data_IF_458774226813
#
_entry.id   IF_458774226813
#
_cell.length_a   1.000
_cell.length_b   1.000
_cell.length_c   1.000
_cell.angle_alpha   90.00
_cell.angle_beta   90.00
_cell.angle_gamma   90.00
#
_symmetry.space_group_name_H-M   'P 1'
#
loop_
_entity.id
_entity.type
_entity.pdbx_description
1 polymer ?
#
# COMPACT_ATOMS: atom_id res chain seq x y z
N UNK A 1 19.87 0.90 14.43
CA UNK A 1 18.97 0.76 15.21
C UNK A 1 18.85 -1.34 15.14
N UNK A 2 19.57 -1.54 16.40
CA UNK A 2 18.89 -3.13 16.49
C UNK A 2 17.60 -3.45 16.83
N UNK A 3 17.11 -4.31 15.77
CA UNK A 3 15.68 -4.57 15.92
C UNK A 3 15.57 -6.27 17.17
N UNK A 4 15.91 -5.87 18.16
CA UNK A 4 16.33 -6.93 19.16
C UNK A 4 14.62 -7.63 19.44
N UNK A 5 14.27 -8.04 18.45
CA UNK A 5 12.42 -8.65 18.77
C UNK A 5 13.19 -10.09 18.65
N UNK A 6 11.95 -11.06 19.45
CA UNK A 6 11.80 -12.76 19.26
C UNK A 6 11.70 -12.52 17.61
N UNK A 7 12.31 -14.04 17.36
CA UNK A 7 12.41 -14.32 15.47
C UNK A 7 11.07 -14.35 15.65
N UNK A 8 10.94 -14.23 13.82
CA UNK A 8 9.41 -15.00 13.32
C UNK A 8 8.91 -15.78 13.40
N UNK A 9 9.87 -16.93 14.15
CA UNK A 9 9.57 -18.08 14.36
C UNK A 9 9.26 -18.36 16.04
N UNK A 10 9.54 -17.77 16.55
CA UNK A 10 9.46 -17.91 18.30
C UNK A 10 8.25 -16.91 18.80
N UNK A 11 7.66 -16.16 17.67
CA UNK A 11 6.80 -15.00 17.72
C UNK A 11 5.50 -15.69 17.88
N UNK A 12 4.59 -15.77 19.44
CA UNK A 12 3.65 -16.29 19.66
C UNK A 12 2.55 -16.03 18.21
N UNK A 13 1.04 -16.92 18.15
CA UNK A 13 0.33 -16.40 16.94
C UNK A 13 -0.17 -15.63 17.63
N UNK A 14 -0.59 -14.72 16.52
CA UNK A 14 -1.71 -13.45 17.38
C UNK A 14 -2.59 -14.10 17.50
N UNK A 15 -3.36 -13.76 18.36
CA UNK A 15 -5.40 -13.57 18.49
C UNK A 15 -5.94 -12.03 18.42
N UNK A 16 -6.98 -12.27 17.41
CA UNK A 16 -7.79 -11.36 17.18
C UNK A 16 -7.26 -10.24 15.84
N UNK A 17 -6.37 -8.53 16.69
CA UNK A 17 -5.95 -7.91 15.97
C UNK A 17 -4.58 -8.20 16.36
N UNK A 18 -3.66 -8.35 15.05
CA UNK A 18 -2.20 -8.51 14.47
C UNK A 18 -1.61 -7.41 14.88
N UNK A 19 -2.15 -5.87 15.43
CA UNK A 19 -1.44 -4.98 14.80
C UNK A 19 -2.17 -3.70 15.68
N UNK A 20 -1.26 -2.73 16.36
CA UNK A 20 -2.01 -1.49 17.25
C UNK A 20 -1.61 -0.64 16.02
N UNK A 21 -3.13 -0.35 16.62
CA UNK A 21 -3.26 0.85 15.86
C UNK A 21 -2.89 2.40 15.99
N UNK A 22 -2.08 2.88 16.80
CA UNK A 22 -1.15 3.58 17.07
C UNK A 22 0.11 3.25 15.98
N UNK A 23 0.80 1.88 15.90
CA UNK A 23 1.83 1.29 14.68
C UNK A 23 1.03 2.19 13.71
N UNK A 24 -0.26 2.03 13.20
CA UNK A 24 -0.58 2.40 11.74
C UNK A 24 -0.44 3.79 11.42
N UNK A 25 -0.91 4.70 12.99
CA UNK A 25 -0.99 6.26 13.02
C UNK A 25 0.92 6.77 12.82
N UNK A 26 1.45 6.11 13.28
CA UNK A 26 3.03 6.18 13.32
C UNK A 26 3.94 5.91 12.29
N UNK A 27 3.22 4.96 11.60
CA UNK A 27 3.38 4.69 9.85
C UNK A 27 3.00 5.84 8.96
N UNK A 28 1.89 6.51 9.01
CA UNK A 28 1.52 7.57 8.46
C UNK A 28 2.00 8.81 8.73
N UNK A 29 1.97 8.73 10.13
CA UNK A 29 3.02 10.53 10.55
C UNK A 29 4.19 10.77 10.10
N UNK A 30 4.86 9.69 10.18
CA UNK A 30 6.59 9.03 9.19
C UNK A 30 5.96 9.57 7.88
N UNK A 31 5.07 8.79 7.01
CA UNK A 31 4.82 9.25 5.72
C UNK A 31 4.03 10.56 5.35
N UNK A 32 3.84 11.02 5.81
CA UNK A 32 3.15 12.65 5.91
C UNK A 32 4.53 13.69 6.22
N UNK A 33 5.42 13.30 7.19
CA UNK A 33 6.82 13.93 7.51
C UNK A 33 7.76 13.98 6.30
N UNK A 34 7.80 13.05 5.54
CA UNK A 34 8.88 12.87 4.33
C UNK A 34 7.84 13.59 3.44
N UNK A 35 6.99 13.32 3.16
CA UNK A 35 5.98 14.05 2.15
C UNK A 35 6.21 15.65 1.39
N UNK A 36 6.21 15.86 3.27
CA UNK A 36 6.78 17.31 3.04
C UNK A 36 7.82 17.83 2.67
N UNK A 37 8.47 17.27 3.03
CA UNK A 37 9.95 17.63 2.57
C UNK A 37 10.17 17.44 1.05
N UNK A 38 9.62 15.92 0.42
CA UNK A 38 9.38 15.90 -0.78
C UNK A 38 8.57 17.14 -1.94
N UNK A 39 7.84 17.27 -1.10
CA UNK A 39 7.22 18.33 -1.79
C UNK A 39 7.86 20.04 -1.65
N UNK A 40 8.85 20.37 -0.74
CA UNK A 40 9.55 21.11 -0.61
C UNK A 40 10.40 21.36 -1.52
N UNK A 41 10.91 19.86 -2.40
CA UNK A 41 12.04 19.93 -3.33
C UNK A 41 11.93 20.69 -4.71
N UNK A 42 11.85 21.37 -4.95
CA UNK A 42 11.74 21.95 -6.05
C UNK A 42 12.61 21.30 -7.33
N UNK A 43 13.63 21.02 -7.18
CA UNK A 43 14.91 20.51 -8.07
C UNK A 43 14.14 19.25 -8.29
N UNK A 44 13.86 18.11 -7.80
CA UNK A 44 13.52 16.72 -7.42
C UNK A 44 11.88 16.98 -8.53
N UNK A 45 11.05 17.84 -8.06
CA UNK A 45 9.96 17.86 -8.69
C UNK A 45 9.97 17.90 -10.70
N UNK A 46 11.05 19.42 -10.38
CA UNK A 46 11.28 19.94 -11.67
C UNK A 46 11.89 18.75 -12.42
N UNK A 47 12.85 18.04 -12.24
CA UNK A 47 13.19 16.96 -12.84
C UNK A 47 12.31 15.58 -13.09
N UNK A 48 11.42 15.22 -12.06
CA UNK A 48 10.28 14.31 -12.62
C UNK A 48 9.51 14.52 -13.62
N UNK A 49 9.16 16.19 -13.83
CA UNK A 49 8.27 16.92 -14.79
C UNK A 49 8.83 16.47 -16.28
N UNK A 50 10.37 17.16 -15.94
CA UNK A 50 10.84 17.26 -17.33
C UNK A 50 11.46 15.77 -18.14
N UNK A 51 11.12 15.04 -17.39
CA UNK A 51 11.59 13.25 -17.57
C UNK A 51 10.43 12.84 -17.96
N UNK A 52 9.40 13.43 -18.02
CA UNK A 52 7.83 12.82 -18.87
C UNK A 52 7.30 11.41 -18.34
N UNK A 53 7.57 10.69 -17.57
CA UNK A 53 7.09 9.58 -17.20
C UNK A 53 5.57 9.28 -18.10
N UNK A 54 5.04 7.96 -18.64
CA UNK A 54 4.36 7.76 -18.69
C UNK A 54 3.45 6.95 -17.75
N UNK A 55 4.09 6.08 -17.15
CA UNK A 55 3.26 5.46 -15.65
C UNK A 55 3.91 5.55 -14.23
N UNK A 56 3.46 5.48 -13.66
CA UNK A 56 4.03 5.39 -11.79
C UNK A 56 3.47 4.10 -11.55
N UNK A 57 4.45 3.57 -10.50
CA UNK A 57 4.46 2.88 -9.83
C UNK A 57 3.84 3.14 -8.02
N UNK A 58 3.04 2.75 -7.59
CA UNK A 58 2.35 3.66 -6.15
C UNK A 58 2.43 2.51 -5.69
N UNK A 59 2.66 2.81 -3.94
CA UNK A 59 2.12 1.40 -2.83
C UNK A 59 0.94 1.88 -2.66
N UNK A 60 -0.07 0.80 -2.06
CA UNK A 60 -1.20 1.15 -1.82
C UNK A 60 -1.29 2.11 -0.21
N UNK A 61 -0.32 2.03 0.58
CA UNK A 61 -0.22 2.48 1.87
C UNK A 61 0.17 4.16 1.73
N UNK A 62 0.72 4.28 0.51
CA UNK A 62 1.60 5.76 0.34
C UNK A 62 0.39 6.53 -0.37
N UNK A 63 -0.03 7.60 0.55
CA UNK A 63 -0.70 8.83 0.12
C UNK A 63 -0.28 9.71 -0.67
N UNK A 64 1.10 9.79 -0.35
CA UNK A 64 2.02 11.01 -0.90
C UNK A 64 2.40 11.06 -2.27
N UNK A 65 2.73 9.89 -2.49
CA UNK A 65 2.95 9.29 -4.11
C UNK A 65 1.92 9.83 -5.33
N UNK A 66 0.51 9.59 -4.61
CA UNK A 66 -0.57 9.93 -6.31
C UNK A 66 -0.46 11.35 -5.96
N UNK A 67 -0.19 12.11 -4.83
CA UNK A 67 -0.15 13.82 -4.92
C UNK A 67 0.57 14.11 -5.26
N UNK A 68 1.95 13.47 -5.52
CA UNK A 68 2.73 14.25 -6.07
C UNK A 68 3.21 13.59 -7.79
N UNK A 69 2.22 12.99 -8.07
CA UNK A 69 2.59 12.72 -9.89
C UNK A 69 1.50 13.02 -9.87
N UNK A 70 0.44 14.35 -9.18
CA UNK A 70 -0.46 14.90 -9.78
C UNK A 70 -0.04 16.32 -9.88
N UNK A 71 1.05 17.07 -9.34
CA UNK A 71 1.75 17.96 -8.79
C UNK A 71 2.29 18.59 -10.62
N UNK A 72 2.26 19.79 -11.50
CA UNK A 72 2.70 19.89 -12.55
C UNK A 72 3.42 21.11 -11.98
N UNK A 73 4.64 21.77 -12.39
CA UNK A 73 4.96 22.78 -12.73
C UNK A 73 5.39 23.31 -14.33
N UNK A 74 3.91 24.65 -14.29
CA UNK A 74 4.04 25.20 -15.48
C UNK A 74 4.92 27.09 -15.12
N UNK A 75 6.08 26.47 -15.22
CA UNK A 75 6.48 28.36 -15.62
C UNK A 75 5.32 29.35 -16.39
N UNK A 76 4.91 30.09 -15.97
CA UNK A 76 3.93 30.87 -17.31
C UNK A 76 4.66 32.27 -16.98
N UNK A 77 5.23 32.40 -18.13
CA UNK A 77 6.06 33.70 -18.28
C UNK A 77 5.58 34.77 -18.13
N UNK A 78 5.38 36.16 -17.01
CA UNK A 78 5.65 37.09 -17.13
C UNK A 78 4.70 37.49 -16.15
N UNK A 79 3.94 36.88 -14.90
CA UNK A 79 3.06 37.00 -14.21
C UNK A 79 3.26 36.06 -12.86
N UNK A 80 3.12 36.69 -11.67
CA UNK A 80 3.19 35.17 -10.52
C UNK A 80 1.80 34.33 -10.31
N UNK A 81 1.15 34.16 -11.27
CA UNK A 81 0.27 33.52 -11.17
C UNK A 81 0.04 31.69 -11.76
N UNK A 82 0.42 31.09 -10.55
CA UNK A 82 0.66 29.43 -11.11
C UNK A 82 -0.70 28.81 -11.03
N UNK A 83 -1.51 29.33 -12.17
CA UNK A 83 -2.27 28.47 -12.59
C UNK A 83 -1.81 27.25 -12.50
N UNK A 84 -2.31 26.10 -12.10
CA UNK A 84 -2.23 24.85 -11.39
C UNK A 84 -2.54 23.91 -12.93
N UNK A 85 -1.59 23.69 -13.98
CA UNK A 85 -2.20 22.30 -14.58
C UNK A 85 -1.51 21.18 -14.23
N UNK A 86 -2.14 20.66 -13.24
CA UNK A 86 -1.85 18.86 -12.85
C UNK A 86 -0.72 18.25 -13.77
N UNK A 87 -0.04 17.37 -13.38
CA UNK A 87 1.24 16.60 -14.10
C UNK A 87 0.12 15.32 -14.29
N UNK A 88 0.04 15.30 -15.53
CA UNK A 88 -0.80 13.99 -16.18
C UNK A 88 0.31 13.12 -16.18
N UNK A 89 0.41 12.23 -15.17
CA UNK A 89 0.79 10.68 -14.97
C UNK A 89 -0.69 10.32 -15.66
N UNK A 90 -0.50 10.16 -16.74
CA UNK A 90 -2.21 9.39 -17.03
C UNK A 90 -2.71 8.04 -16.79
N UNK A 91 -1.30 7.20 -16.09
CA UNK A 91 -1.81 5.84 -15.47
C UNK A 91 -0.64 5.49 -14.25
N UNK A 92 -1.53 5.30 -12.92
CA UNK A 92 -0.46 4.41 -12.43
C UNK A 92 -1.06 2.97 -12.24
N UNK A 93 -0.06 2.41 -12.25
CA UNK A 93 -0.26 0.67 -11.26
C UNK A 93 -0.16 1.01 -10.13
N UNK A 94 -0.76 0.53 -9.21
CA UNK A 94 -1.25 0.27 -7.46
C UNK A 94 -0.35 -0.71 -7.31
N UNK A 95 0.59 -1.14 -6.46
CA UNK A 95 1.40 -1.96 -6.07
C UNK A 95 0.70 -2.36 -4.36
N UNK A 96 0.89 -3.75 -4.10
CA UNK A 96 0.88 -3.99 -2.65
C UNK A 96 1.71 -5.08 -2.39
N UNK A 97 2.46 -4.66 -1.41
CA UNK A 97 3.20 -5.59 -0.18
C UNK A 97 2.35 -6.96 -0.02
N UNK A 98 1.45 -6.61 0.71
CA UNK A 98 -0.16 -7.21 1.06
C UNK A 98 -0.89 -7.76 -0.12
N UNK A 99 -1.94 -8.58 0.86
CA UNK A 99 -3.30 -8.95 -0.24
C UNK A 99 -3.94 -7.47 -0.35
N UNK A 100 -5.00 -8.07 -0.73
CA UNK A 100 -5.94 -7.09 -0.79
C UNK A 100 -6.29 -6.05 -0.29
N UNK A 101 -6.38 -4.85 -0.27
CA UNK A 101 -7.01 -3.96 0.66
C UNK A 101 -8.22 -3.01 0.45
N UNK A 102 -8.98 -2.76 1.24
CA UNK A 102 -10.24 -2.52 1.35
C UNK A 102 -10.20 -0.92 0.11
N UNK A 103 -8.53 0.09 0.24
CA UNK A 103 -9.04 1.07 -0.82
C UNK A 103 -8.98 0.57 -2.34
N UNK A 104 -8.56 -0.53 -2.34
CA UNK A 104 -8.26 -1.11 -3.86
C UNK A 104 -9.59 -1.89 -4.30
N UNK A 105 -10.57 -2.35 -3.56
CA UNK A 105 -11.86 -2.64 -3.44
C UNK A 105 -12.91 -1.31 -4.19
N UNK A 106 -12.77 -0.32 -3.53
CA UNK A 106 -13.19 0.99 -4.05
C UNK A 106 -13.24 1.02 -5.33
N UNK A 107 -11.25 1.20 -5.99
CA UNK A 107 -10.86 1.78 -6.80
C UNK A 107 -11.42 1.11 -8.06
N UNK A 108 -11.37 -0.10 -7.79
CA UNK A 108 -12.40 -1.32 -8.73
C UNK A 108 -13.86 -1.34 -8.94
N UNK A 109 -14.66 -0.53 -8.04
CA UNK A 109 -16.10 -0.12 -8.04
C UNK A 109 -16.32 -1.62 -7.54
N UNK A 110 -16.13 -2.72 -6.43
CA UNK A 110 -15.70 -4.08 -5.91
C UNK A 110 -16.33 -3.69 -4.32
N UNK A 111 -17.36 -4.52 -3.98
CA UNK A 111 -17.55 -4.80 -2.37
C UNK A 111 -16.63 -5.51 -1.77
N UNK A 112 -15.95 -5.08 -0.68
CA UNK A 112 -15.26 -6.33 0.10
C UNK A 112 -16.18 -6.44 0.77
N UNK A 113 -16.57 -7.84 0.98
CA UNK A 113 -17.48 -8.67 2.24
C UNK A 113 -16.78 -9.54 3.57
N UNK A 114 -16.77 -8.55 4.61
CA UNK A 114 -15.61 -9.31 5.57
C UNK A 114 -16.63 -10.26 6.65
N UNK A 115 -17.65 -10.71 5.87
CA UNK A 115 -17.90 -11.43 6.67
C UNK A 115 -17.38 -12.89 6.11
N UNK A 116 -16.93 -12.52 5.20
CA UNK A 116 -15.82 -14.35 4.65
C UNK A 116 -14.57 -13.71 4.08
N UNK A 117 -14.17 -12.59 3.77
CA UNK A 117 -12.95 -12.25 3.39
C UNK A 117 -12.56 -11.83 4.22
N UNK A 118 -11.35 -12.71 5.15
CA UNK A 118 -10.60 -12.14 6.46
C UNK A 118 -9.48 -10.95 5.51
N UNK A 119 -9.89 -9.79 6.59
CA UNK A 119 -9.13 -8.34 6.85
C UNK A 119 -7.64 -8.24 6.47
N UNK A 120 -7.03 -8.00 6.41
CA UNK A 120 -5.48 -7.88 6.52
C UNK A 120 -5.43 -7.14 8.17
N UNK A 121 -3.82 -7.81 8.83
CA UNK A 121 -3.92 -8.04 10.26
C UNK A 121 -4.89 -8.47 11.27
N UNK A 122 -5.43 -9.96 10.83
CA UNK A 122 -5.79 -10.70 11.36
C UNK A 122 -5.44 -11.98 11.39
N UNK A 123 -5.56 -13.15 11.75
CA UNK A 123 -5.02 -14.30 11.68
C UNK A 123 -5.79 -14.91 10.87
N UNK A 124 -6.93 -14.38 10.39
CA UNK A 124 -8.14 -15.25 10.23
C UNK A 124 -7.99 -15.95 8.59
N UNK A 125 -9.02 -16.70 8.48
CA UNK A 125 -8.99 -17.53 6.97
C UNK A 125 -10.23 -17.33 6.57
N UNK A 126 -10.68 -17.93 5.05
CA UNK A 126 -12.38 -18.17 4.82
C UNK A 126 -13.37 -18.80 5.70
N UNK A 127 -12.64 -19.53 6.52
CA UNK A 127 -12.86 -20.49 8.26
C UNK A 127 -13.51 -19.80 9.42
N UNK A 128 -14.31 -18.72 9.48
CA UNK A 128 -14.91 -17.92 10.83
C UNK A 128 -15.23 -18.41 11.51
N UNK A 129 -15.45 -17.85 12.59
CA UNK A 129 -16.86 -18.33 13.92
C UNK A 129 -17.52 -16.93 13.84
N UNK A 130 -18.32 -16.90 14.01
CA UNK A 130 -19.38 -15.53 14.08
C UNK A 130 -19.06 -14.67 15.20
N UNK A 131 -17.68 -14.94 16.08
CA UNK A 131 -17.29 -13.84 16.60
C UNK A 131 -16.02 -13.37 16.31
N UNK A 132 -14.98 -13.99 15.56
CA UNK A 132 -13.99 -13.62 14.70
C UNK A 132 -14.92 -13.09 13.20
N UNK A 133 -15.57 -13.53 12.74
CA UNK A 133 -16.44 -13.01 11.67
C UNK A 133 -17.15 -10.85 12.09
N UNK A 134 -17.29 -10.62 13.76
CA UNK A 134 -17.48 -9.43 14.08
C UNK A 134 -16.37 -8.78 14.25
N UNK A 135 -15.63 -9.56 14.67
CA UNK A 135 -14.10 -8.84 15.13
C UNK A 135 -13.37 -8.34 13.56
N UNK A 136 -13.16 -9.04 12.64
CA UNK A 136 -12.91 -8.77 11.08
C UNK A 136 -13.81 -7.30 10.34
N UNK A 137 -15.32 -7.48 10.78
CA UNK A 137 -15.81 -6.42 10.30
C UNK A 137 -15.23 -5.12 11.00
N UNK A 138 -15.40 -5.35 11.98
CA UNK A 138 -14.84 -4.00 13.15
C UNK A 138 -12.99 -3.63 12.58
N UNK A 139 -12.27 -4.64 12.70
CA UNK A 139 -11.09 -4.33 11.88
C UNK A 139 -11.50 -3.56 10.50
N UNK A 140 -12.13 -3.94 9.43
CA UNK A 140 -12.87 -3.75 7.88
C UNK A 140 -12.97 -1.95 8.24
N UNK A 141 -14.33 -1.72 9.16
CA UNK A 141 -14.67 -0.79 9.33
C UNK A 141 -13.22 0.27 9.75
N UNK A 142 -12.99 0.00 10.67
CA UNK A 142 -11.50 0.79 11.05
C UNK A 142 -10.52 1.19 10.08
N UNK A 143 -10.09 0.11 9.30
CA UNK A 143 -9.01 0.21 8.17
C UNK A 143 -9.42 1.53 7.23
N UNK A 144 -10.88 0.94 6.85
CA UNK A 144 -11.22 2.02 6.16
C UNK A 144 -11.22 3.55 6.28
N UNK A 145 -11.96 3.62 7.95
CA UNK A 145 -12.31 4.78 8.20
C UNK A 145 -10.49 5.49 8.43
N UNK A 146 -9.55 4.54 8.62
CA UNK A 146 -8.13 5.17 9.15
C UNK A 146 -7.53 5.53 7.89
N UNK A 147 -7.69 4.86 6.55
CA UNK A 147 -7.24 5.53 4.82
C UNK A 147 -7.74 6.64 4.60
N UNK A 148 -9.08 6.63 4.85
CA UNK A 148 -9.98 7.82 4.54
C UNK A 148 -9.38 9.31 5.43
N UNK A 149 -9.51 8.79 6.52
CA UNK A 149 -9.02 9.69 7.45
C UNK A 149 -7.24 10.61 6.88
N UNK A 150 -6.10 9.80 6.68
CA UNK A 150 -5.01 9.82 6.31
C UNK A 150 -5.19 10.80 4.78
N UNK A 151 -5.95 9.83 3.73
CA UNK A 151 -5.72 10.88 2.46
C UNK A 151 -6.36 11.68 2.54
N UNK A 152 -7.70 11.92 3.60
CA UNK A 152 -7.69 14.08 4.42
C UNK A 152 -6.72 14.86 4.19
N UNK A 153 -6.15 14.13 5.64
CA UNK A 153 -4.61 14.81 6.18
C UNK A 153 -3.56 15.17 5.16
N UNK A 154 -3.25 14.06 4.12
CA UNK A 154 -2.66 14.63 3.02
C UNK A 154 -2.87 15.19 1.77
N UNK A 155 -4.24 15.29 1.68
CA UNK A 155 -4.76 16.13 0.66
C UNK A 155 -4.79 17.53 1.75
N UNK A 156 -4.90 18.03 2.75
CA UNK A 156 -4.61 19.16 3.37
C UNK A 156 -3.05 19.86 2.81
N UNK A 157 -2.00 18.90 3.05
CA UNK A 157 -1.11 19.26 2.47
C UNK A 157 -0.55 19.67 1.31
N UNK A 158 -1.33 19.19 0.29
CA UNK A 158 -1.01 19.51 -1.12
C UNK A 158 -2.28 20.53 -1.34
N UNK A 159 -3.36 20.75 -1.02
CA UNK A 159 -4.22 21.84 -1.05
C UNK A 159 -3.75 23.52 -0.61
N UNK A 160 -2.79 23.05 0.73
CA UNK A 160 -2.43 24.08 0.90
C UNK A 160 -0.88 24.73 0.25
N UNK A 161 -0.49 24.13 -0.71
CA UNK A 161 0.57 24.23 -1.42
C UNK A 161 -0.24 24.37 -2.71
N UNK A 162 -1.39 24.09 -3.04
CA UNK A 162 -1.59 24.03 -4.44
C UNK A 162 -3.25 24.32 -4.35
N UNK A 163 -3.64 25.31 -4.21
CA UNK A 163 -5.58 25.65 -4.25
C UNK A 163 -6.13 25.00 -5.37
N UNK A 164 -6.94 24.22 -4.80
CA UNK A 164 -8.28 23.32 -5.70
C UNK A 164 -7.48 21.66 -6.29
N UNK A 165 -6.06 21.86 -5.26
CA UNK A 165 -6.17 19.77 -5.57
C UNK A 165 -6.80 19.02 -5.71
N UNK A 166 -7.56 18.29 -6.01
CA UNK A 166 -8.38 17.31 -6.35
C UNK A 166 -8.03 16.50 -5.06
N UNK A 167 -9.19 15.50 -4.28
CA UNK A 167 -8.92 14.50 -3.43
C UNK A 167 -8.43 13.39 -4.08
N UNK A 168 -7.24 12.59 -2.97
CA UNK A 168 -6.49 11.38 -2.88
C UNK A 168 -7.76 10.94 -3.61
N UNK A 169 -8.31 10.79 -3.38
CA UNK A 169 -9.63 9.49 -3.48
C UNK A 169 -9.89 9.19 -4.93
N UNK A 170 -10.64 10.72 -6.08
CA UNK A 170 -10.55 10.96 -7.02
C UNK A 170 -9.03 10.70 -7.85
N UNK A 171 -7.86 11.17 -7.57
CA UNK A 171 -6.67 10.96 -7.90
C UNK A 171 -6.61 8.80 -8.59
N UNK A 172 -6.79 8.29 -7.41
CA UNK A 172 -7.08 6.93 -7.08
C UNK A 172 -7.76 6.34 -8.23
N UNK A 173 -8.98 6.89 -7.93
CA UNK A 173 -9.95 6.72 -8.91
C UNK A 173 -10.46 6.50 -10.57
N UNK A 174 -9.58 7.76 -10.85
CA UNK A 174 -9.24 8.28 -12.06
C UNK A 174 -7.94 7.76 -12.98
N UNK A 175 -6.78 7.54 -11.91
CA UNK A 175 -5.36 7.23 -12.53
C UNK A 175 -5.03 6.18 -12.28
N UNK A 176 -5.63 4.99 -11.57
CA UNK A 176 -5.01 3.68 -11.35
C UNK A 176 -5.81 2.58 -12.69
N UNK A 177 -4.86 2.12 -13.24
CA UNK A 177 -5.08 1.69 -14.31
C UNK A 177 -4.95 0.06 -14.26
N UNK A 178 -4.36 -0.43 -13.36
CA UNK A 178 -4.10 -1.55 -13.12
C UNK A 178 -3.39 -1.92 -11.20
N UNK A 179 -4.44 -3.00 -10.64
CA UNK A 179 -3.40 -3.24 -9.16
C UNK A 179 -3.00 -4.93 -9.22
N UNK A 180 -1.08 -4.34 -8.26
CA UNK A 180 -0.10 -5.44 -8.55
C UNK A 180 -0.84 -5.83 -6.82
N UNK A 181 -0.73 -6.88 -6.59
CA UNK A 181 -0.85 -7.48 -5.29
C UNK A 181 0.20 -8.80 -5.25
N UNK A 182 1.47 -8.61 -4.12
CA UNK A 182 2.24 -9.44 -3.99
C UNK A 182 1.81 -10.62 -3.56
N UNK A 183 0.67 -11.49 -3.70
CA UNK A 183 0.08 -12.80 -3.32
C UNK A 183 0.40 -13.76 -4.16
N UNK A 184 0.08 -14.96 -3.19
CA UNK A 184 0.05 -16.49 -4.33
C UNK A 184 -1.10 -16.39 -4.55
N UNK A 185 -1.78 -16.83 -5.65
CA UNK A 185 -3.35 -17.13 -5.96
C UNK A 185 -3.80 -18.42 -5.22
N UNK A 186 -2.86 -19.34 -5.02
CA UNK A 186 -3.34 -20.48 -4.08
C UNK A 186 -3.25 -20.54 -2.84
N UNK A 187 -2.50 -19.30 -2.47
CA UNK A 187 -2.30 -18.94 -0.56
C UNK A 187 -3.35 -17.60 -0.49
N UNK A 188 -4.10 -16.99 -1.24
CA UNK A 188 -5.03 -15.89 -1.37
C UNK A 188 -6.27 -16.47 -0.68
N UNK A 189 -6.86 -16.02 -0.11
CA UNK A 189 -8.30 -16.32 0.30
C UNK A 189 -9.22 -15.91 -0.50
N UNK A 190 -9.85 -17.02 -1.51
CA UNK A 190 -10.89 -16.45 -2.45
C UNK A 190 -12.03 -15.80 -2.72
N UNK A 191 -11.45 -14.44 -3.53
CA UNK A 191 -12.31 -13.22 -3.44
C UNK A 191 -12.64 -13.07 -4.71
N UNK A 192 -13.64 -12.05 -5.36
CA UNK A 192 -13.69 -11.45 -6.66
C UNK A 192 -12.54 -10.89 -6.95
N UNK A 193 -12.38 -10.98 -8.49
CA UNK A 193 -11.38 -10.35 -9.27
C UNK A 193 -11.85 -9.57 -10.02
N UNK A 194 -11.43 -8.05 -10.61
CA UNK A 194 -11.41 -8.07 -12.00
C UNK A 194 -10.30 -8.16 -12.87
N UNK A 195 -10.26 -7.80 -14.34
CA UNK A 195 -8.83 -8.28 -14.74
C UNK A 195 -7.88 -6.84 -15.00
N UNK A 196 -8.54 -6.18 -13.63
CA UNK A 196 -7.67 -4.93 -13.00
C UNK A 196 -6.85 -5.41 -11.80
N UNK A 197 -7.24 -6.63 -11.35
CA UNK A 197 -6.02 -6.98 -10.16
C UNK A 197 -5.22 -8.32 -10.66
N UNK A 198 -4.36 -8.13 -10.87
CA UNK A 198 -2.99 -9.20 -11.11
C UNK A 198 -2.19 -9.53 -9.47
N UNK A 199 -2.35 -10.98 -9.38
CA UNK A 199 -1.52 -11.23 -8.42
C UNK A 199 0.07 -11.62 -8.45
N UNK A 200 0.83 -10.88 -8.39
CA UNK A 200 2.21 -11.51 -8.37
C UNK A 200 3.28 -11.66 -7.39
N UNK A 201 2.56 -12.38 -7.09
CA UNK A 201 3.45 -13.57 -5.70
C UNK A 201 4.94 -14.19 -5.96
N UNK A 202 5.34 -13.53 -5.80
CA UNK A 202 6.85 -14.60 -5.92
C UNK A 202 7.37 -13.61 -6.80
N UNK A 203 7.37 -12.56 -7.08
CA UNK A 203 7.95 -11.04 -8.24
C UNK A 203 9.32 -11.03 -7.50
N UNK A 204 9.14 -11.26 -6.47
CA UNK A 204 10.62 -10.57 -6.14
C UNK A 204 12.03 -11.96 -5.42
N UNK A 205 10.85 -13.12 -5.78
CA UNK A 205 12.22 -14.09 -5.16
C UNK A 205 13.58 -14.67 -7.05
N UNK A 206 14.39 -14.60 -6.27
CA UNK A 206 15.63 -15.19 -6.90
C UNK A 206 16.01 -16.69 -7.08
N UNK A 207 16.05 -17.46 -8.02
CA UNK A 207 16.83 -18.52 -8.26
C UNK A 207 17.51 -19.14 -7.13
N UNK A 208 16.79 -20.11 -6.01
CA UNK A 208 17.49 -20.50 -5.12
C UNK A 208 18.98 -21.23 -5.78
N UNK A 209 20.09 -20.17 -4.43
CA UNK A 209 21.54 -20.82 -4.64
C UNK A 209 21.49 -22.16 -4.44
N UNK A 210 22.58 -23.36 -4.62
CA UNK A 210 22.64 -24.26 -4.26
C UNK A 210 22.76 -24.08 -2.68
N UNK A 211 22.24 -25.36 -1.86
CA UNK A 211 22.96 -25.18 -0.55
C UNK A 211 24.62 -25.61 -0.39
N UNK A 212 24.93 -24.37 0.58
CA UNK A 212 26.38 -25.40 0.74
C UNK A 212 26.80 -26.30 1.94
N UNK A 213 27.70 -27.29 1.32
CA UNK A 213 27.38 -29.00 2.31
C UNK A 213 27.33 -28.57 3.60
N UNK A 214 27.69 -27.35 4.22
CA UNK A 214 27.39 -27.12 5.76
C UNK A 214 26.02 -27.18 6.37
N UNK A 215 25.66 -26.52 5.93
CA UNK A 215 23.98 -26.35 5.86
C UNK A 215 22.94 -27.59 5.39
N UNK A 216 23.61 -28.27 4.72
CA UNK A 216 22.95 -29.54 3.96
C UNK A 216 23.26 -30.54 5.30
N UNK A 217 24.32 -31.01 6.22
CA UNK A 217 24.29 -31.63 7.00
C UNK A 217 24.02 -31.30 8.39
N UNK A 218 23.51 -30.23 8.77
CA UNK A 218 22.88 -29.44 9.50
C UNK A 218 21.31 -29.98 9.59
N UNK A 219 20.90 -29.89 8.33
CA UNK A 219 19.02 -30.02 7.97
C UNK A 219 19.01 -31.45 8.38
N UNK A 220 19.85 -32.11 7.52
CA UNK A 220 19.99 -33.99 7.21
C UNK A 220 19.71 -34.22 8.53
N UNK A 221 20.85 -34.12 9.50
CA UNK A 221 20.69 -34.26 11.08
C UNK A 221 19.37 -33.92 11.84
N UNK A 222 18.91 -32.81 11.56
CA UNK A 222 17.25 -32.23 12.21
C UNK A 222 16.38 -32.84 11.90
N UNK A 223 16.08 -33.22 10.62
CA UNK A 223 15.23 -33.92 9.68
C UNK A 223 15.29 -35.34 9.94
N UNK A 224 16.39 -36.20 10.52
CA UNK A 224 16.51 -37.01 11.17
C UNK A 224 16.17 -37.24 12.63
N UNK A 225 15.62 -36.41 13.47
CA UNK A 225 15.04 -36.39 14.63
C UNK A 225 13.50 -36.01 15.12
N UNK A 226 13.00 -36.45 14.05
CA UNK A 226 11.95 -36.73 13.80
C UNK A 226 11.01 -37.69 14.25
#
# INVERSE_FOLDING_TARGET
MEIRGPSLWESPPCTGVCFKWNDYDLMYEQTLKYCKVLLEDVEMLTMLNESKFELAYVESFDSCAPGIFQVKFRIVGGSNFLLLQILGIKNMVMVSAFGMLPRMYEIVGMVELPSFMPESYTPYSDDMTFLERLTNFRVYIKLMLHMRHWDSVFWEVFNAKYPGFPAIKEIYNEKTCLIMANVNEFAETPRPKTNMIRYIGGSTLYDAKPLTKVCTTEYSRSAAVV
#
